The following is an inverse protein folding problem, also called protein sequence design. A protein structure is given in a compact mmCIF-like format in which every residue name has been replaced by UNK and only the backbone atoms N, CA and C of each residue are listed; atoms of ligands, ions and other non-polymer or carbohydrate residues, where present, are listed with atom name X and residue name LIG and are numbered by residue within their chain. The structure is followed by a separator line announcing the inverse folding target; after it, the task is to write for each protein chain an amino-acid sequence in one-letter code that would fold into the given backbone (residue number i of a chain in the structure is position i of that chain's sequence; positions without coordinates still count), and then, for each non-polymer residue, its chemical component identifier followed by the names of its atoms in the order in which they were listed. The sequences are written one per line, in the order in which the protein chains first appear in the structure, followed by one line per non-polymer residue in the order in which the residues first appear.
data_IF_498016641163
#
_entry.id   IF_498016641163
#
_cell.length_a   1.000
_cell.length_b   1.000
_cell.length_c   1.000
_cell.angle_alpha   90.00
_cell.angle_beta   90.00
_cell.angle_gamma   90.00
#
_symmetry.space_group_name_H-M   'P 1'
#
loop_
_entity.id
_entity.type
_entity.pdbx_description
1 polymer ?
#
# COMPACT_ATOMS: atom_id res chain seq x y z
N UNK A 1 -26.09 11.06 52.55
CA UNK A 1 -25.86 9.16 53.53
C UNK A 1 -27.12 8.25 52.97
N UNK A 2 -26.71 7.02 51.95
CA UNK A 2 -27.46 5.85 52.21
C UNK A 2 -26.26 5.07 51.75
N UNK A 3 -26.25 4.00 52.66
CA UNK A 3 -25.23 2.60 52.34
C UNK A 3 -26.03 1.66 51.00
N UNK A 4 -25.20 0.86 50.30
CA UNK A 4 -25.30 -0.47 49.58
C UNK A 4 -25.69 -1.61 50.02
N UNK A 5 -26.35 -2.26 49.63
CA UNK A 5 -26.15 -3.84 49.80
C UNK A 5 -26.58 -4.37 48.31
N UNK A 6 -25.89 -5.03 47.97
CA UNK A 6 -24.96 -6.50 46.91
C UNK A 6 -26.19 -8.01 47.46
N UNK A 7 -26.22 -8.32 45.85
CA UNK A 7 -26.37 -9.85 46.28
C UNK A 7 -26.35 -9.58 44.56
N UNK A 8 -25.57 -10.37 43.59
CA UNK A 8 -24.41 -11.85 43.82
C UNK A 8 -24.98 -13.01 43.34
N UNK A 9 -24.94 -13.25 42.32
CA UNK A 9 -25.28 -14.87 41.55
C UNK A 9 -26.15 -15.35 40.63
N UNK A 10 -26.12 -16.42 39.72
CA UNK A 10 -24.80 -16.85 39.16
C UNK A 10 -25.78 -17.36 37.90
N UNK A 11 -25.06 -17.75 36.70
CA UNK A 11 -24.85 -18.96 35.51
C UNK A 11 -25.92 -18.47 34.45
N UNK A 12 -25.04 -18.18 33.45
CA UNK A 12 -24.16 -19.25 32.09
C UNK A 12 -24.98 -19.91 31.79
N UNK A 13 -25.61 -20.05 30.23
CA UNK A 13 -25.64 -21.20 29.03
C UNK A 13 -26.08 -20.28 28.28
N UNK A 14 -25.15 -20.34 27.06
CA UNK A 14 -25.02 -20.40 25.35
C UNK A 14 -24.77 -21.57 25.04
N UNK A 15 -25.83 -22.39 24.71
CA UNK A 15 -25.29 -23.16 23.49
C UNK A 15 -25.05 -23.08 22.13
N UNK A 16 -24.07 -23.63 21.54
CA UNK A 16 -24.09 -23.21 20.13
C UNK A 16 -24.26 -25.10 19.67
N UNK A 17 -25.15 -25.22 18.75
CA UNK A 17 -24.96 -25.89 17.91
C UNK A 17 -24.18 -26.42 16.66
N UNK A 18 -23.94 -27.52 16.83
CA UNK A 18 -22.92 -27.69 15.66
C UNK A 18 -23.21 -28.59 14.38
N UNK A 19 -21.81 -28.27 13.60
CA UNK A 19 -22.43 -28.93 12.21
C UNK A 19 -22.33 -30.04 11.70
N UNK A 20 -23.13 -29.85 10.96
CA UNK A 20 -23.77 -31.21 10.31
C UNK A 20 -22.74 -31.64 9.24
N UNK A 21 -21.60 -32.65 9.96
CA UNK A 21 -21.08 -32.97 8.11
C UNK A 21 -21.42 -34.81 8.49
N UNK A 22 -22.35 -34.95 7.67
CA UNK A 22 -22.41 -36.45 7.37
C UNK A 22 -23.13 -36.76 6.27
N UNK A 23 -22.39 -37.16 5.08
CA UNK A 23 -22.01 -38.48 4.86
C UNK A 23 -20.69 -38.63 3.51
N UNK A 24 -19.74 -39.66 3.37
CA UNK A 24 -19.58 -40.57 2.17
C UNK A 24 -18.15 -41.36 2.64
N UNK A 25 -18.71 -42.66 2.76
CA UNK A 25 -17.98 -43.71 2.90
C UNK A 25 -17.44 -44.27 1.73
N UNK A 26 -16.34 -44.46 0.97
CA UNK A 26 -15.89 -45.62 -0.04
C UNK A 26 -14.54 -45.31 -0.05
N UNK A 27 -13.76 -46.55 0.69
CA UNK A 27 -13.39 -47.67 0.06
C UNK A 27 -11.79 -48.40 0.30
N UNK A 28 -11.70 -49.11 0.77
CA UNK A 28 -9.88 -49.53 0.71
C UNK A 28 -9.91 -49.94 -0.24
N UNK A 29 -8.73 -49.60 -0.39
CA UNK A 29 -7.80 -50.50 -1.57
C UNK A 29 -5.76 -50.17 -0.94
N UNK A 30 -5.34 -51.04 -0.79
CA UNK A 30 -3.63 -50.48 -0.63
C UNK A 30 -2.64 -50.86 -1.41
N UNK A 31 -2.09 -50.33 -2.70
CA UNK A 31 -1.05 -50.48 -3.22
C UNK A 31 0.09 -49.64 -3.22
N UNK A 32 1.34 -49.92 -3.23
CA UNK A 32 2.49 -49.26 -4.45
C UNK A 32 2.58 -48.41 -4.20
N UNK A 33 4.25 -48.53 -3.28
CA UNK A 33 5.37 -47.63 -3.39
C UNK A 33 5.76 -48.00 -4.82
N UNK A 34 6.01 -46.78 -5.94
CA UNK A 34 6.86 -46.19 -6.67
C UNK A 34 7.59 -45.26 -6.38
N UNK A 35 8.93 -45.90 -7.31
CA UNK A 35 10.53 -45.65 -7.12
C UNK A 35 10.30 -43.96 -7.76
N UNK A 36 10.89 -42.80 -7.01
CA UNK A 36 11.41 -41.30 -7.45
C UNK A 36 12.92 -41.98 -7.84
N UNK A 37 13.55 -41.89 -9.07
CA UNK A 37 14.82 -42.12 -8.95
C UNK A 37 15.76 -40.99 -8.38
N UNK A 38 17.19 -41.36 -7.87
CA UNK A 38 17.63 -40.45 -7.38
C UNK A 38 18.43 -39.41 -8.43
N UNK A 39 18.41 -37.84 -8.21
CA UNK A 39 19.48 -37.55 -9.31
C UNK A 39 20.54 -36.78 -8.28
N UNK A 40 21.36 -37.76 -8.01
CA UNK A 40 22.74 -37.34 -7.79
C UNK A 40 23.22 -36.16 -8.88
N UNK A 41 23.77 -35.22 -8.43
CA UNK A 41 24.09 -33.80 -8.76
C UNK A 41 25.22 -33.22 -7.89
N UNK A 42 25.54 -33.76 -7.66
CA UNK A 42 27.54 -33.19 -7.64
C UNK A 42 27.68 -31.58 -7.34
N UNK A 43 27.66 -31.16 -6.27
CA UNK A 43 28.59 -29.72 -5.81
C UNK A 43 30.09 -29.34 -6.32
N UNK A 44 29.60 -29.02 -7.57
CA UNK A 44 30.54 -28.05 -8.37
C UNK A 44 30.43 -26.50 -7.95
N UNK A 45 30.90 -25.93 -6.96
CA UNK A 45 30.88 -24.41 -6.41
C UNK A 45 32.08 -23.98 -8.06
N UNK A 46 31.00 -23.18 -9.00
CA UNK A 46 31.67 -22.51 -9.69
C UNK A 46 31.23 -20.96 -9.20
N UNK A 47 32.08 -19.91 -8.69
CA UNK A 47 32.40 -18.72 -8.08
C UNK A 47 31.49 -17.80 -9.38
N UNK A 48 30.52 -17.39 -8.54
CA UNK A 48 29.87 -16.88 -10.14
C UNK A 48 30.26 -15.36 -9.73
N UNK A 49 30.44 -15.06 -11.48
CA UNK A 49 31.33 -13.58 -11.68
C UNK A 49 30.06 -12.79 -11.04
N UNK A 50 30.92 -11.76 -10.31
CA UNK A 50 30.17 -10.12 -10.15
C UNK A 50 29.65 -9.74 -11.16
N UNK A 51 28.73 -9.10 -11.34
CA UNK A 51 28.24 -8.38 -12.95
C UNK A 51 28.75 -7.12 -12.33
N UNK A 52 30.15 -6.93 -13.41
CA UNK A 52 30.77 -5.27 -13.74
C UNK A 52 29.86 -4.14 -13.78
N UNK A 53 30.03 -3.29 -13.31
CA UNK A 53 29.58 -2.01 -13.60
C UNK A 53 29.20 -1.47 -14.63
N UNK A 54 27.95 -1.43 -15.33
CA UNK A 54 27.87 -1.19 -16.82
C UNK A 54 28.25 0.52 -16.44
N UNK A 55 28.97 1.00 -18.12
CA UNK A 55 28.99 2.32 -17.99
C UNK A 55 27.71 3.20 -18.01
N UNK A 56 27.63 3.98 -17.71
CA UNK A 56 26.43 4.80 -17.80
C UNK A 56 26.12 5.46 -19.46
N UNK A 57 24.96 4.67 -19.86
CA UNK A 57 24.55 5.34 -21.16
C UNK A 57 24.34 6.84 -21.62
N UNK A 58 24.84 7.33 -22.19
CA UNK A 58 24.97 8.87 -22.95
C UNK A 58 23.26 9.21 -23.36
N UNK A 59 22.92 9.57 -22.39
CA UNK A 59 21.57 10.48 -22.60
C UNK A 59 21.62 10.85 -23.84
N UNK A 60 20.50 10.71 -25.03
CA UNK A 60 20.78 11.47 -26.10
C UNK A 60 19.79 13.01 -25.61
N UNK A 61 20.95 14.09 -26.40
CA UNK A 61 19.95 15.32 -25.81
C UNK A 61 18.61 15.33 -26.85
N UNK A 62 17.74 15.65 -26.58
CA UNK A 62 16.30 15.69 -27.00
C UNK A 62 16.53 17.43 -27.84
N UNK A 63 16.81 16.80 -28.83
CA UNK A 63 16.73 17.74 -30.68
C UNK A 63 15.51 18.65 -30.23
N UNK A 64 15.56 20.23 -30.55
CA UNK A 64 14.51 21.07 -30.63
C UNK A 64 14.66 20.31 -32.04
N UNK A 65 13.30 20.13 -32.39
CA UNK A 65 12.24 19.84 -34.09
C UNK A 65 12.50 20.97 -34.34
N UNK A 66 12.84 21.85 -35.12
CA UNK A 66 13.28 23.07 -36.26
C UNK A 66 11.61 23.10 -36.83
N UNK A 67 10.80 23.33 -36.41
CA UNK A 67 9.63 23.51 -37.49
C UNK A 67 9.94 24.35 -38.06
N UNK A 68 10.15 24.20 -39.23
CA UNK A 68 10.66 24.59 -40.88
C UNK A 68 9.14 25.22 -41.32
N UNK A 69 8.08 26.40 -41.38
CA UNK A 69 7.38 26.61 -41.91
C UNK A 69 7.39 25.98 -43.61
N UNK A 70 6.95 24.75 -44.22
CA UNK A 70 6.83 24.65 -44.99
C UNK A 70 5.53 25.52 -45.82
N UNK A 71 6.47 26.82 -46.72
CA UNK A 71 6.07 27.57 -47.59
C UNK A 71 4.89 26.79 -48.30
N UNK A 72 3.87 27.34 -48.41
CA UNK A 72 2.39 26.47 -49.29
C UNK A 72 2.50 27.48 -50.19
N UNK A 73 1.91 26.78 -51.38
CA UNK A 73 2.24 27.45 -52.39
C UNK A 73 1.48 28.82 -53.35
N UNK A 74 1.53 29.91 -53.70
CA UNK A 74 0.92 30.88 -54.41
C UNK A 74 -0.25 31.55 -53.28
N UNK A 75 -0.53 31.09 -52.32
CA UNK A 75 -1.58 32.27 -51.59
C UNK A 75 -1.03 32.92 -50.53
N UNK A 76 -1.07 34.35 -50.95
CA UNK A 76 -0.39 35.19 -49.32
C UNK A 76 -1.19 35.19 -48.51
N UNK A 77 -0.48 34.52 -47.46
CA UNK A 77 -0.74 34.33 -46.33
C UNK A 77 0.38 35.28 -45.50
N UNK A 78 -0.26 35.83 -44.57
CA UNK A 78 1.09 37.30 -44.01
C UNK A 78 0.66 36.89 -43.01
N UNK A 79 2.35 36.96 -42.06
CA UNK A 79 2.31 37.16 -40.47
C UNK A 79 1.69 39.00 -40.67
N UNK A 80 0.64 38.42 -39.11
CA UNK A 80 0.12 39.98 -38.30
C UNK A 80 0.70 40.15 -37.35
N UNK A 81 0.85 41.44 -37.20
CA UNK A 81 1.36 41.74 -35.86
C UNK A 81 0.31 41.53 -34.54
N UNK A 82 0.55 40.95 -33.37
CA UNK A 82 -0.43 40.34 -32.93
C UNK A 82 -1.07 41.74 -31.62
N UNK A 83 -0.07 42.46 -31.55
CA UNK A 83 -0.47 43.84 -31.03
C UNK A 83 -1.71 44.30 -31.77
N UNK A 84 -1.61 44.57 -32.82
CA UNK A 84 -2.88 45.37 -34.02
C UNK A 84 -4.09 44.26 -34.10
N UNK A 85 -4.17 42.93 -33.72
CA UNK A 85 -5.10 42.32 -33.91
C UNK A 85 -5.86 42.41 -32.35
N UNK A 86 -5.10 41.96 -31.42
CA UNK A 86 -5.13 42.49 -30.10
C UNK A 86 -6.36 43.39 -30.21
N UNK A 87 -6.07 45.00 -30.29
CA UNK A 87 -6.58 46.14 -30.20
C UNK A 87 -7.87 45.99 -31.52
N UNK A 88 -8.14 45.41 -31.99
CA UNK A 88 -9.11 45.07 -33.22
C UNK A 88 -9.66 43.98 -32.71
N UNK A 89 -9.14 43.01 -31.88
CA UNK A 89 -10.14 42.36 -30.61
C UNK A 89 -11.32 43.11 -29.73
N UNK A 90 -10.01 44.32 -28.86
CA UNK A 90 -10.94 45.05 -27.94
C UNK A 90 -12.21 45.86 -28.83
N UNK A 91 -11.50 46.21 -29.96
CA UNK A 91 -12.55 47.18 -30.47
C UNK A 91 -13.72 46.48 -31.19
N UNK A 92 -13.49 45.38 -30.54
CA UNK A 92 -15.20 44.73 -31.09
C UNK A 92 -14.82 44.09 -32.69
N UNK A 93 -14.23 44.83 -33.41
CA UNK A 93 -13.91 44.70 -35.02
C UNK A 93 -14.09 43.34 -35.33
N UNK A 94 -13.84 42.59 -34.50
CA UNK A 94 -13.27 40.88 -35.00
C UNK A 94 -14.62 40.42 -34.76
N UNK A 95 -14.91 39.08 -35.44
CA UNK A 95 -16.19 38.27 -35.37
C UNK A 95 -14.92 37.18 -35.31
N UNK A 96 -15.62 36.35 -34.28
CA UNK A 96 -15.16 34.64 -34.37
C UNK A 96 -15.85 33.91 -34.93
N UNK A 97 -15.68 33.17 -35.99
CA UNK A 97 -16.04 31.80 -36.11
C UNK A 97 -15.60 30.69 -35.59
N UNK A 98 -14.56 29.96 -35.23
CA UNK A 98 -14.19 28.79 -34.63
C UNK A 98 -13.14 29.60 -33.65
N UNK A 99 -13.42 28.29 -32.51
CA UNK A 99 -12.41 28.80 -31.14
C UNK A 99 -12.19 27.03 -31.31
N UNK A 100 -10.48 27.15 -30.75
CA UNK A 100 -10.21 25.72 -30.15
C UNK A 100 -9.49 25.65 -29.01
N UNK A 101 -9.63 24.75 -27.93
CA UNK A 101 -9.07 25.20 -27.26
C UNK A 101 -8.26 23.48 -26.20
N UNK A 102 -7.18 24.01 -26.24
CA UNK A 102 -6.60 22.42 -25.81
C UNK A 102 -5.52 22.80 -24.41
N UNK A 103 -6.04 22.47 -22.91
CA UNK A 103 -4.96 23.31 -22.11
C UNK A 103 -5.11 24.90 -21.86
N UNK A 104 -3.75 25.47 -21.80
CA UNK A 104 -3.09 26.45 -22.09
C UNK A 104 -3.47 26.74 -23.20
N UNK A 105 -3.54 26.18 -24.69
CA UNK A 105 -3.33 26.42 -25.52
C UNK A 105 -4.75 26.72 -26.57
N UNK A 106 -4.74 28.13 -26.87
CA UNK A 106 -6.05 28.22 -27.63
C UNK A 106 -5.79 28.44 -29.53
N UNK A 107 -6.75 28.51 -30.39
CA UNK A 107 -6.29 28.83 -32.11
C UNK A 107 -8.11 29.51 -32.19
N UNK A 108 -7.95 30.65 -32.49
CA UNK A 108 -9.00 31.42 -33.03
C UNK A 108 -9.15 31.40 -34.33
N UNK A 109 -10.18 31.27 -35.40
CA UNK A 109 -10.41 31.65 -36.41
C UNK A 109 -11.19 33.12 -36.51
N UNK A 110 -11.17 34.26 -36.55
CA UNK A 110 -11.37 35.52 -36.37
C UNK A 110 -11.78 36.24 -38.10
N UNK A 111 -12.77 36.85 -38.14
CA UNK A 111 -13.06 37.35 -39.54
C UNK A 111 -13.10 39.07 -39.25
N UNK A 112 -12.53 39.74 -40.10
CA UNK A 112 -12.33 41.42 -39.98
C UNK A 112 -13.43 41.51 -41.05
N UNK A 113 -14.33 42.22 -40.59
CA UNK A 113 -15.58 42.32 -41.89
C UNK A 113 -15.38 44.01 -42.73
N UNK A 114 -14.75 45.19 -42.53
CA UNK A 114 -14.03 46.33 -42.44
C UNK A 114 -13.28 46.08 -43.78
N UNK A 115 -12.37 45.05 -43.63
CA UNK A 115 -11.08 45.27 -45.08
C UNK A 115 -11.69 42.92 -45.74
N UNK A 116 -12.32 42.37 -45.02
CA UNK A 116 -12.66 41.18 -45.56
C UNK A 116 -11.61 40.11 -45.49
N UNK A 117 -10.82 40.32 -44.55
CA UNK A 117 -9.79 39.37 -44.15
C UNK A 117 -10.05 38.51 -43.25
N UNK A 118 -9.30 37.26 -42.53
CA UNK A 118 -10.00 36.48 -42.12
C UNK A 118 -8.01 36.56 -41.17
N UNK A 119 -7.78 36.42 -39.80
CA UNK A 119 -7.03 36.39 -39.16
C UNK A 119 -7.16 34.85 -38.20
N UNK A 120 -6.41 33.78 -38.28
CA UNK A 120 -5.93 32.59 -37.43
C UNK A 120 -5.07 32.95 -36.34
N UNK A 121 -5.46 33.51 -35.20
CA UNK A 121 -4.51 33.56 -33.86
C UNK A 121 -4.30 32.14 -32.78
N UNK A 122 -3.14 32.07 -32.59
CA UNK A 122 -2.85 31.08 -31.73
C UNK A 122 -2.35 31.76 -30.39
N UNK A 123 -3.07 31.50 -28.94
CA UNK A 123 -2.87 31.61 -27.85
C UNK A 123 -2.36 30.96 -27.00
N UNK A 124 -1.54 31.22 -25.90
CA UNK A 124 -0.75 30.67 -25.07
C UNK A 124 -1.20 31.51 -23.35
N UNK A 125 -1.90 30.63 -22.44
CA UNK A 125 -1.87 31.23 -21.42
C UNK A 125 -2.71 32.93 -21.61
N UNK A 126 -3.68 32.73 -22.72
CA UNK A 126 -4.53 34.00 -22.81
C UNK A 126 -3.38 35.32 -23.38
N UNK A 127 -2.05 34.68 -23.49
CA UNK A 127 -1.43 35.76 -24.61
C UNK A 127 -1.24 35.50 -25.89
N UNK A 128 -1.55 36.24 -27.04
CA UNK A 128 -1.23 36.49 -28.24
C UNK A 128 -0.26 35.57 -28.56
N UNK A 129 0.26 34.62 -29.21
CA UNK A 129 1.60 34.08 -29.56
C UNK A 129 1.98 34.44 -31.19
N UNK A 130 0.67 33.97 -32.03
CA UNK A 130 0.87 34.34 -33.15
C UNK A 130 0.06 34.53 -34.14
N UNK A 131 -0.11 35.30 -35.01
CA UNK A 131 -1.16 35.48 -35.73
C UNK A 131 -1.00 35.37 -37.20
N UNK A 132 -2.03 34.69 -38.10
CA UNK A 132 -1.46 35.09 -39.62
C UNK A 132 -2.96 35.38 -40.15
N UNK A 133 -2.56 36.35 -41.24
CA UNK A 133 -4.06 36.87 -41.71
C UNK A 133 -3.70 36.32 -43.40
N UNK A 134 -4.94 36.37 -43.87
CA UNK A 134 -5.30 35.72 -45.27
C UNK A 134 -6.74 36.68 -45.56
N UNK A 135 -6.96 37.09 -47.38
CA UNK A 135 -7.89 37.21 -47.55
C UNK A 135 -8.93 36.25 -47.91
N UNK A 136 -8.31 34.84 -47.62
CA UNK A 136 -8.93 33.76 -48.22
C UNK A 136 -10.08 32.70 -47.92
N UNK A 137 -10.86 32.33 -47.34
CA UNK A 137 -11.87 31.51 -46.41
C UNK A 137 -10.88 30.42 -46.28
N UNK A 138 -10.93 29.68 -47.70
CA UNK A 138 -10.35 28.48 -47.25
C UNK A 138 -9.03 28.37 -47.27
N UNK A 139 -8.14 29.14 -47.58
CA UNK A 139 -7.03 29.06 -46.82
C UNK A 139 -6.59 29.57 -45.20
N UNK A 140 -8.09 30.04 -44.90
CA UNK A 140 -8.00 30.74 -43.18
C UNK A 140 -8.02 29.41 -42.56
N UNK A 141 -9.31 28.62 -43.07
CA UNK A 141 -9.67 27.27 -42.59
C UNK A 141 -8.39 26.07 -42.73
N UNK A 142 -7.58 26.54 -43.31
CA UNK A 142 -6.25 25.79 -43.87
C UNK A 142 -5.73 25.80 -42.40
N UNK A 143 -5.28 27.12 -42.46
CA UNK A 143 -4.29 27.54 -41.38
C UNK A 143 -4.86 27.50 -40.08
N UNK A 144 -5.80 27.70 -40.05
CA UNK A 144 -6.46 27.30 -38.86
C UNK A 144 -6.78 25.38 -38.21
N UNK A 145 -6.65 24.72 -39.23
CA UNK A 145 -6.35 23.39 -38.75
C UNK A 145 -4.87 23.09 -38.75
N UNK A 146 -4.20 23.38 -39.13
CA UNK A 146 -2.44 23.04 -39.21
C UNK A 146 -2.29 23.83 -37.51
N UNK A 147 -2.48 25.09 -37.61
CA UNK A 147 -2.40 25.77 -36.04
C UNK A 147 -3.57 24.80 -34.75
N UNK A 148 -3.92 24.29 -35.30
CA UNK A 148 -5.12 23.80 -33.85
C UNK A 148 -4.28 22.23 -33.73
N UNK A 149 -3.24 21.46 -35.04
CA UNK A 149 -2.33 20.46 -34.83
C UNK A 149 -1.45 20.87 -33.94
N UNK A 150 -0.51 22.37 -33.79
CA UNK A 150 0.31 22.62 -33.35
C UNK A 150 -0.13 22.75 -32.11
N UNK A 151 -1.00 23.22 -31.96
CA UNK A 151 -2.03 23.28 -30.54
C UNK A 151 -1.97 22.02 -29.63
N UNK A 152 -2.22 21.20 -30.27
CA UNK A 152 -2.57 19.87 -29.62
C UNK A 152 -0.82 19.37 -28.96
N UNK A 153 0.08 19.23 -30.41
CA UNK A 153 1.35 18.50 -30.01
C UNK A 153 2.09 19.48 -29.23
N UNK A 154 1.99 20.86 -28.63
CA UNK A 154 1.82 21.45 -27.46
C UNK A 154 1.74 21.33 -26.17
N UNK A 155 0.75 20.95 -26.15
CA UNK A 155 -0.35 20.20 -25.14
C UNK A 155 0.00 18.63 -24.67
N UNK A 156 0.97 18.17 -25.55
CA UNK A 156 0.94 16.28 -25.57
C UNK A 156 1.96 16.18 -24.41
N UNK A 157 2.81 17.70 -23.98
CA UNK A 157 3.60 17.58 -22.96
C UNK A 157 2.85 17.86 -21.26
N UNK A 158 1.71 18.41 -21.42
CA UNK A 158 0.66 18.76 -20.13
C UNK A 158 -0.23 17.63 -19.99
N UNK A 159 -0.28 17.17 -21.28
CA UNK A 159 -1.00 15.70 -21.29
C UNK A 159 -0.31 14.25 -20.41
N UNK A 160 0.91 14.47 -20.59
CA UNK A 160 1.56 13.46 -20.37
C UNK A 160 2.10 13.73 -19.12
N UNK A 161 2.55 14.82 -18.40
CA UNK A 161 2.78 15.15 -17.08
C UNK A 161 1.38 15.13 -16.11
N UNK A 162 0.14 15.11 -16.38
CA UNK A 162 -1.04 15.02 -15.45
C UNK A 162 -1.16 13.34 -15.35
N UNK A 163 -0.74 13.12 -16.81
CA UNK A 163 -0.97 11.10 -16.95
C UNK A 163 -0.01 11.40 -15.33
N UNK A 164 0.76 11.40 -15.70
CA UNK A 164 2.36 11.08 -15.06
C UNK A 164 1.98 11.25 -13.34
N UNK A 165 0.82 12.57 -12.83
CA UNK A 165 1.32 13.06 -11.85
C UNK A 165 0.13 12.54 -10.81
N UNK A 166 -1.17 11.67 -11.61
CA UNK A 166 -2.32 10.60 -11.33
C UNK A 166 -1.24 9.44 -11.01
N UNK A 167 -0.63 8.89 -11.67
CA UNK A 167 0.38 7.63 -11.44
C UNK A 167 1.08 7.92 -10.04
N UNK A 168 1.80 8.96 -9.87
CA UNK A 168 2.51 9.28 -8.97
C UNK A 168 1.26 9.28 -7.40
N UNK A 169 0.40 9.90 -7.92
CA UNK A 169 -0.40 9.86 -6.51
C UNK A 169 -1.10 8.40 -6.20
N UNK A 170 -1.47 7.59 -7.43
CA UNK A 170 -2.05 6.64 -7.24
C UNK A 170 -0.86 5.57 -6.41
N UNK A 171 0.33 5.77 -7.17
CA UNK A 171 1.70 5.10 -6.38
C UNK A 171 2.05 5.24 -4.89
N UNK A 172 1.84 6.81 -4.56
CA UNK A 172 1.82 6.99 -3.44
C UNK A 172 0.81 6.36 -2.39
N UNK A 173 -0.28 6.19 -2.71
CA UNK A 173 -1.24 5.70 -2.36
C UNK A 173 -1.02 3.84 -1.85
N UNK A 174 -0.52 3.14 -2.47
CA UNK A 174 0.02 2.00 -2.53
C UNK A 174 0.77 1.80 -2.10
N UNK A 175 1.90 3.00 -1.79
CA UNK A 175 2.83 2.77 -0.96
C UNK A 175 2.63 2.70 0.81
N UNK A 176 1.76 4.04 1.02
CA UNK A 176 1.21 3.99 2.57
C UNK A 176 0.13 2.67 3.00
N UNK A 177 -0.43 2.51 1.65
CA UNK A 177 -1.20 1.14 2.15
C UNK A 177 -0.44 -0.13 2.72
N UNK A 178 0.83 -0.37 1.88
CA UNK A 178 1.84 -0.94 2.23
C UNK A 178 2.44 -1.00 3.74
N UNK A 179 3.03 0.13 3.66
CA UNK A 179 3.67 0.46 4.61
C UNK A 179 2.49 0.52 6.38
N UNK A 180 1.32 0.97 5.96
CA UNK A 180 0.58 0.84 7.39
C UNK A 180 -0.16 -1.05 7.58
N UNK A 181 0.31 -1.76 6.33
CA UNK A 181 0.30 -3.00 6.62
C UNK A 181 1.33 -3.35 7.45
N UNK A 182 2.67 -3.25 6.58
CA UNK A 182 3.75 -3.95 7.30
C UNK A 182 3.84 -3.24 8.67
N UNK A 183 3.12 -1.97 9.13
CA UNK A 183 3.37 -1.69 10.62
C UNK A 183 2.18 -2.35 11.61
N UNK A 184 1.26 -2.49 11.04
CA UNK A 184 0.20 -3.26 11.35
C UNK A 184 1.41 -5.01 12.08
N UNK A 185 1.55 -5.39 10.82
CA UNK A 185 2.59 -6.65 10.78
C UNK A 185 3.37 -6.35 12.03
N UNK A 186 4.12 -5.74 11.97
CA UNK A 186 5.43 -5.46 13.07
C UNK A 186 4.93 -5.64 14.80
N UNK A 187 3.88 -4.72 14.74
CA UNK A 187 2.51 -4.45 15.99
C UNK A 187 2.21 -5.87 16.41
N UNK A 188 1.98 -6.42 15.51
CA UNK A 188 1.44 -8.10 15.60
C UNK A 188 2.38 -8.50 16.45
N UNK A 189 3.57 -8.99 15.72
CA UNK A 189 4.87 -9.76 16.39
C UNK A 189 5.51 -9.56 17.05
N UNK A 190 5.32 -8.21 17.47
CA UNK A 190 6.08 -7.48 18.78
C UNK A 190 4.71 -7.91 20.00
N UNK A 191 3.87 -7.80 19.99
CA UNK A 191 2.87 -8.16 20.86
C UNK A 191 2.62 -9.48 21.31
N UNK A 192 3.35 -10.66 20.04
CA UNK A 192 3.37 -11.93 20.22
C UNK A 192 4.54 -12.28 21.20
N UNK A 193 5.36 -11.64 20.61
CA UNK A 193 6.94 -12.04 21.48
C UNK A 193 6.69 -11.32 22.91
N UNK A 194 6.28 -9.92 22.84
CA UNK A 194 5.69 -10.11 24.74
C UNK A 194 4.95 -11.15 25.34
N UNK A 195 4.12 -11.16 25.01
CA UNK A 195 2.94 -12.70 25.53
C UNK A 195 3.64 -13.65 25.37
N UNK A 196 4.55 -14.22 24.77
CA UNK A 196 5.19 -15.56 24.85
C UNK A 196 6.43 -15.47 26.38
N UNK A 197 6.86 -14.38 25.70
CA UNK A 197 8.02 -13.98 27.36
C UNK A 197 7.18 -13.49 28.45
N UNK A 198 6.15 -13.04 28.70
CA UNK A 198 5.33 -13.07 29.88
C UNK A 198 4.81 -14.41 30.46
N UNK A 199 4.06 -15.09 29.60
CA UNK A 199 4.21 -17.12 29.84
C UNK A 199 4.97 -17.79 29.76
N UNK A 200 6.44 -17.81 29.20
CA UNK A 200 7.54 -18.46 29.89
C UNK A 200 7.82 -17.88 31.20
N UNK A 201 7.72 -16.69 31.17
CA UNK A 201 8.29 -16.25 32.59
C UNK A 201 7.20 -17.05 33.58
N UNK A 202 6.34 -16.73 33.55
CA UNK A 202 4.93 -17.52 34.50
C UNK A 202 5.47 -18.81 35.12
N UNK A 203 5.32 -19.69 33.50
CA UNK A 203 5.46 -21.45 33.96
C UNK A 203 6.83 -21.13 34.83
N UNK A 204 7.90 -20.80 34.54
CA UNK A 204 8.94 -20.61 35.13
C UNK A 204 8.93 -20.51 36.45
N UNK A 205 8.48 -19.23 36.82
CA UNK A 205 7.60 -18.74 38.20
C UNK A 205 6.85 -20.29 39.24
N UNK A 206 5.76 -20.64 38.58
CA UNK A 206 5.07 -21.69 39.07
C UNK A 206 5.89 -22.92 39.12
N UNK A 207 6.56 -23.26 37.93
CA UNK A 207 7.90 -24.42 38.69
C UNK A 207 8.91 -24.09 40.18
N UNK A 208 9.27 -22.88 40.01
CA UNK A 208 9.21 -22.65 41.40
C UNK A 208 8.88 -22.55 42.21
N UNK A 209 7.70 -22.12 42.01
CA UNK A 209 6.69 -22.12 43.34
C UNK A 209 5.96 -23.70 43.64
N UNK A 210 6.52 -24.79 42.78
CA UNK A 210 5.67 -26.05 43.05
C UNK A 210 7.36 -27.03 43.61
N UNK A 211 8.43 -26.58 43.53
CA UNK A 211 9.10 -26.89 43.75
C UNK A 211 9.56 -26.97 45.16
N UNK A 212 9.15 -25.58 45.70
CA UNK A 212 9.17 -24.78 47.34
C UNK A 212 8.28 -25.50 47.82
N UNK A 213 7.03 -25.47 47.40
CA UNK A 213 5.85 -25.98 48.03
C UNK A 213 5.85 -27.33 48.66
N UNK A 214 6.54 -28.42 47.33
CA UNK A 214 6.77 -29.83 47.97
C UNK A 214 7.95 -30.05 48.90
N UNK A 215 8.88 -28.83 48.57
CA UNK A 215 10.26 -29.18 49.69
C UNK A 215 9.76 -28.86 51.20
N UNK A 216 8.77 -28.18 51.32
CA UNK A 216 7.46 -27.47 52.42
C UNK A 216 7.02 -28.41 52.91
N UNK A 217 6.12 -29.19 52.04
CA UNK A 217 5.35 -30.52 52.37
C UNK A 217 5.74 -31.46 52.99
N UNK A 218 7.21 -31.93 52.15
CA UNK A 218 7.77 -32.85 52.78
C UNK A 218 8.70 -32.50 54.07
N UNK A 219 8.82 -31.29 54.48
CA UNK A 219 9.48 -30.68 55.59
C UNK A 219 8.38 -31.02 56.63
N UNK A 220 7.36 -30.72 56.21
CA UNK A 220 6.41 -30.88 57.36
C UNK A 220 5.62 -31.92 57.85
N UNK A 221 5.84 -33.17 56.77
CA UNK A 221 5.78 -34.73 56.65
C UNK A 221 6.80 -35.14 57.54
N UNK A 222 7.70 -35.18 57.41
CA UNK A 222 8.92 -35.16 58.48
C UNK A 222 8.62 -34.61 59.75
N UNK A 223 8.30 -33.51 59.88
CA UNK A 223 8.03 -33.28 61.55
C UNK A 223 6.32 -33.67 62.04
N UNK A 224 5.50 -34.20 61.49
CA UNK A 224 4.42 -35.22 61.82
C UNK A 224 5.01 -36.66 61.91
N UNK A 225 5.76 -37.35 61.36
CA UNK A 225 6.39 -38.51 61.16
C UNK A 225 7.33 -38.67 62.79
N UNK A 226 7.74 -37.27 63.26
CA UNK A 226 8.69 -37.07 64.25
C UNK A 226 8.24 -36.97 65.72
N UNK A 227 6.91 -36.50 65.27
CA UNK A 227 5.88 -36.05 66.70
C UNK A 227 5.21 -37.30 66.84
N UNK A 228 4.46 -38.37 65.95
CA UNK A 228 3.75 -39.60 66.10
C UNK A 228 4.87 -40.50 66.61
N UNK A 229 6.30 -40.64 66.46
CA UNK A 229 7.26 -41.41 67.01
C UNK A 229 7.31 -40.90 68.33
N UNK A 230 7.21 -39.96 68.83
CA UNK A 230 7.41 -39.08 70.23
C UNK A 230 6.34 -39.47 70.79
N UNK A 231 5.08 -39.23 70.14
CA UNK A 231 3.76 -39.64 71.10
C UNK A 231 3.65 -40.92 71.45
N UNK A 232 4.06 -42.24 70.53
CA UNK A 232 3.91 -43.21 70.94
C UNK A 232 4.74 -43.93 71.49
N UNK A 233 5.95 -43.26 72.03
CA UNK A 233 7.35 -43.59 73.14
C UNK A 233 6.26 -43.13 74.27
N UNK A 234 6.26 -42.36 74.76
CA UNK A 234 5.18 -41.38 75.91
C UNK A 234 3.85 -42.28 76.28
N UNK A 235 3.47 -43.26 75.23
CA UNK A 235 1.93 -43.77 75.32
C UNK A 235 2.17 -45.21 75.83
N UNK A 236 3.84 -46.03 75.52
CA UNK A 236 4.59 -46.81 75.50
C UNK A 236 4.83 -47.10 76.99
N UNK A 237 5.48 -45.61 77.83
CA UNK A 237 6.30 -45.56 78.74
C UNK A 237 5.15 -45.05 79.81
N UNK A 238 3.61 -44.78 79.56
CA UNK A 238 3.02 -44.64 80.39
C UNK A 238 2.04 -46.16 80.38
N UNK A 239 2.04 -46.66 79.67
CA UNK A 239 1.09 -48.20 79.91
C UNK A 239 1.94 -49.16 80.63
N UNK A 240 3.32 -48.82 80.73
CA UNK A 240 4.10 -49.87 81.70
C UNK A 240 4.03 -49.34 82.79
N UNK A 241 3.62 -48.01 83.34
CA UNK A 241 3.45 -47.44 84.79
C UNK A 241 2.14 -47.74 85.56
N UNK A 242 1.19 -48.39 84.27
CA UNK A 242 -0.09 -48.86 84.88
C UNK A 242 -0.03 -50.51 85.55
N UNK A 243 0.09 -50.72 86.40
CA UNK A 243 -0.22 -52.43 86.65
C UNK A 243 -1.13 -52.86 86.50
N UNK A 244 -0.90 -54.21 85.37
CA UNK A 244 -1.80 -54.95 84.85
C UNK A 244 -1.76 -55.62 86.48
N UNK A 245 -3.00 -56.04 87.27
CA UNK A 245 -3.58 -56.78 88.07
C UNK A 245 -4.50 -58.02 87.59
N UNK A 246 -3.50 -59.09 87.90
CA UNK A 246 -4.18 -60.51 87.21
C UNK A 246 -5.15 -60.64 88.58
N UNK A 247 -6.29 -61.17 87.85
CA UNK A 247 -7.31 -61.88 89.05
C UNK A 247 -7.17 -62.89 89.32
#
# INVERSE_FOLDING_TARGET
MRRAAVSNGAAAHLHFPQQHASQHAAESEPAQLADLPASESDAGATIDERPASAPPRPVTPLHAVQVTPSASNGRAVQLADANDVERMADDAALKTFHTFRTFDYSVSLLFYPKELKYFVALFQEDRMWRVLTTSDMNTARQLFHHMQEQATRLADGETRRLQLEAQNEQLKRLIAESEAHAERLRRGLQRTTEQDQAVTGRQHQLRKDLAQLEAQRTAAQAQLNKAHRQVHQLNVANNEAIPHIPR
#
